data_IF_074389065818
#
_entry.id   IF_074389065818
#
_cell.length_a   1.000
_cell.length_b   1.000
_cell.length_c   1.000
_cell.angle_alpha   90.00
_cell.angle_beta   90.00
_cell.angle_gamma   90.00
#
_symmetry.space_group_name_H-M   'P 1'
#
loop_
_entity.id
_entity.type
_entity.pdbx_description
1 polymer ?
#
# COMPACT_ATOMS: atom_id res chain seq x y z
N UNK A 1 82.09 53.56 -25.88
CA UNK A 1 80.74 53.02 -26.28
C UNK A 1 80.55 51.26 -25.14
N UNK A 2 79.14 51.21 -24.77
CA UNK A 2 79.18 49.74 -24.33
C UNK A 2 77.78 50.52 -23.66
N UNK A 3 76.70 49.37 -24.26
CA UNK A 3 75.25 49.05 -23.73
C UNK A 3 75.23 48.02 -22.62
N UNK A 4 74.74 48.10 -22.04
CA UNK A 4 74.35 47.06 -21.15
C UNK A 4 72.75 46.87 -21.04
N UNK A 5 71.84 45.80 -21.00
CA UNK A 5 70.22 46.38 -20.94
C UNK A 5 69.18 45.62 -19.63
N UNK A 6 68.66 46.53 -19.57
CA UNK A 6 67.76 46.09 -18.39
C UNK A 6 66.99 45.02 -18.69
N UNK A 7 67.10 43.97 -17.86
CA UNK A 7 66.02 42.58 -17.55
C UNK A 7 64.60 42.93 -16.80
N UNK A 8 63.64 43.12 -17.46
CA UNK A 8 62.23 43.13 -16.82
C UNK A 8 62.11 41.59 -16.89
N UNK A 9 61.82 41.36 -15.45
CA UNK A 9 60.89 40.42 -15.24
C UNK A 9 59.25 40.22 -15.49
N UNK A 10 58.71 39.69 -15.92
CA UNK A 10 57.30 39.47 -16.00
C UNK A 10 56.29 38.46 -15.15
N UNK A 11 56.04 38.38 -14.32
CA UNK A 11 55.39 37.86 -13.58
C UNK A 11 54.06 37.66 -13.92
N UNK A 12 53.86 36.20 -14.60
CA UNK A 12 52.37 35.70 -15.24
C UNK A 12 51.74 35.28 -13.69
N UNK A 13 50.50 36.09 -13.38
CA UNK A 13 49.26 35.39 -12.65
C UNK A 13 48.28 34.77 -13.41
N UNK A 14 48.76 33.70 -12.81
CA UNK A 14 47.67 32.14 -13.18
C UNK A 14 46.37 32.50 -12.65
N UNK A 15 45.47 32.83 -13.63
CA UNK A 15 43.74 33.17 -12.54
C UNK A 15 43.29 31.67 -12.87
N UNK A 16 43.06 30.93 -11.96
CA UNK A 16 42.53 29.50 -11.63
C UNK A 16 40.86 29.71 -11.72
N UNK A 17 40.21 29.06 -12.78
CA UNK A 17 38.52 29.21 -12.81
C UNK A 17 38.21 28.18 -11.65
N UNK A 18 37.35 28.98 -11.18
CA UNK A 18 36.50 27.87 -9.97
C UNK A 18 35.40 27.39 -10.94
N UNK A 19 35.08 26.66 -10.52
CA UNK A 19 33.76 25.46 -10.98
C UNK A 19 32.51 26.52 -10.65
N UNK A 20 31.70 26.86 -11.47
CA UNK A 20 30.20 27.02 -11.15
C UNK A 20 29.47 26.18 -11.26
N UNK A 21 29.51 25.84 -10.03
CA UNK A 21 28.58 24.57 -9.60
C UNK A 21 27.02 25.13 -9.81
N UNK A 22 26.54 24.83 -11.09
CA UNK A 22 25.18 25.39 -11.63
C UNK A 22 23.99 24.27 -10.33
N UNK A 23 23.85 25.13 -9.26
CA UNK A 23 23.02 24.64 -8.02
C UNK A 23 20.97 24.36 -9.42
N UNK A 24 21.17 23.16 -10.01
CA UNK A 24 20.23 22.10 -10.63
C UNK A 24 19.06 22.78 -8.77
N UNK A 25 18.23 23.57 -9.20
CA UNK A 25 17.06 23.69 -8.80
C UNK A 25 15.92 22.20 -8.77
N UNK A 26 16.22 21.37 -7.92
CA UNK A 26 15.54 20.02 -7.66
C UNK A 26 14.21 20.79 -7.87
N UNK A 27 13.34 20.97 -8.16
CA UNK A 27 12.03 21.50 -7.98
C UNK A 27 11.43 20.01 -7.24
N UNK A 28 11.19 20.48 -6.43
CA UNK A 28 10.15 19.50 -5.38
C UNK A 28 9.33 19.05 -6.52
N UNK A 29 8.95 17.86 -6.98
CA UNK A 29 8.52 17.01 -7.93
C UNK A 29 7.54 17.36 -7.12
N UNK A 30 6.05 17.94 -7.28
CA UNK A 30 5.00 17.54 -6.61
C UNK A 30 4.48 15.82 -6.59
N UNK A 31 4.28 15.27 -5.71
CA UNK A 31 4.25 14.11 -5.51
C UNK A 31 2.73 13.89 -6.06
N UNK A 32 2.45 12.52 -6.89
CA UNK A 32 0.87 12.35 -7.88
C UNK A 32 0.32 11.95 -6.43
N UNK A 33 -1.34 12.16 -6.48
CA UNK A 33 -2.46 11.44 -5.78
C UNK A 33 -1.79 10.09 -5.50
N UNK A 34 -1.42 9.19 -6.71
CA UNK A 34 -0.98 7.92 -6.72
C UNK A 34 -0.11 7.57 -5.49
N UNK A 35 1.10 8.14 -5.80
CA UNK A 35 2.38 8.56 -4.75
C UNK A 35 1.76 8.95 -3.43
N UNK A 36 0.78 9.49 -3.63
CA UNK A 36 0.55 9.72 -1.99
C UNK A 36 0.10 9.08 -1.35
N UNK A 37 -0.97 7.94 -1.97
CA UNK A 37 -1.89 6.85 -1.60
C UNK A 37 -0.89 5.56 -1.46
N UNK A 38 0.16 5.73 -1.87
CA UNK A 38 0.74 4.15 -1.82
C UNK A 38 2.30 4.72 -0.42
N UNK A 39 2.11 5.72 -0.34
CA UNK A 39 2.88 6.32 0.86
C UNK A 39 2.06 5.87 2.15
N UNK A 40 0.61 6.58 2.17
CA UNK A 40 0.02 6.14 3.11
C UNK A 40 -0.09 4.92 3.76
N UNK A 41 -0.56 4.03 2.38
CA UNK A 41 -1.02 2.71 2.65
C UNK A 41 -0.27 1.55 3.03
N UNK A 42 1.26 2.24 2.26
CA UNK A 42 2.65 1.38 2.84
C UNK A 42 3.07 2.13 4.55
N UNK A 43 2.54 3.38 5.13
CA UNK A 43 3.03 3.81 6.21
C UNK A 43 1.93 3.02 7.36
N UNK A 44 0.34 2.43 6.79
CA UNK A 44 -0.69 2.04 7.68
C UNK A 44 0.19 0.61 8.16
N UNK A 45 0.42 -0.16 6.70
CA UNK A 45 1.32 -1.67 6.90
C UNK A 45 2.50 -1.49 7.54
N UNK A 46 3.64 -0.83 7.67
CA UNK A 46 4.65 -0.59 8.31
C UNK A 46 4.13 -0.66 9.85
N UNK A 47 2.98 0.38 9.97
CA UNK A 47 2.38 0.38 11.28
C UNK A 47 1.93 -0.98 12.16
N UNK A 48 1.09 -1.78 11.16
CA UNK A 48 0.74 -3.50 11.30
C UNK A 48 1.65 -4.44 11.36
N UNK A 49 3.00 -3.90 10.96
CA UNK A 49 3.92 -4.84 11.17
C UNK A 49 3.78 -5.74 10.09
N UNK A 50 3.44 -5.75 8.76
CA UNK A 50 3.22 -6.04 7.88
C UNK A 50 4.21 -5.56 6.48
N UNK A 51 4.58 -6.78 5.69
CA UNK A 51 5.54 -6.78 4.57
C UNK A 51 4.90 -4.92 3.69
N UNK A 52 5.54 -4.40 2.81
CA UNK A 52 5.25 -3.23 2.45
C UNK A 52 4.93 -3.78 0.92
N UNK A 53 4.45 -3.02 0.04
CA UNK A 53 3.19 -3.32 -1.40
C UNK A 53 4.42 -2.28 -2.28
N UNK A 54 4.79 -3.58 -3.43
CA UNK A 54 5.29 -3.03 -4.82
C UNK A 54 4.26 -2.85 -5.36
N UNK A 55 4.58 -1.29 -6.18
CA UNK A 55 3.55 -1.12 -7.42
C UNK A 55 3.97 -2.39 -9.21
N UNK A 56 2.49 -2.58 -9.30
CA UNK A 56 3.13 -3.44 -10.54
C UNK A 56 2.14 -3.05 -11.40
N UNK A 57 3.17 -2.39 -12.44
CA UNK A 57 2.36 -1.67 -13.91
C UNK A 57 1.40 -2.10 -14.48
N UNK A 58 1.33 -3.67 -14.70
CA UNK A 58 0.21 -4.24 -14.82
C UNK A 58 -1.31 -3.93 -14.29
N UNK A 59 -0.93 -4.20 -13.16
CA UNK A 59 -2.30 -3.51 -12.06
C UNK A 59 -2.55 -2.49 -12.14
N UNK A 60 -1.62 -1.47 -11.67
CA UNK A 60 -1.87 0.45 -12.36
C UNK A 60 -2.65 0.27 -13.14
N UNK A 61 -2.28 -0.55 -14.65
CA UNK A 61 -2.84 0.13 -16.09
C UNK A 61 -4.59 -0.50 -15.47
N UNK A 62 -4.65 -1.43 -15.18
CA UNK A 62 -6.35 -2.23 -14.79
C UNK A 62 -6.97 -0.84 -13.51
N UNK A 63 -6.04 -0.96 -12.73
CA UNK A 63 -7.03 0.24 -11.92
C UNK A 63 -7.07 1.42 -12.68
N UNK A 64 -6.54 2.25 -13.63
CA UNK A 64 -6.41 3.41 -13.76
C UNK A 64 -7.65 3.71 -14.99
N UNK A 65 -8.00 2.42 -15.59
CA UNK A 65 -8.71 2.10 -16.50
C UNK A 65 -10.40 2.07 -15.69
N UNK A 66 -10.27 0.95 -14.32
CA UNK A 66 -11.67 1.16 -13.67
C UNK A 66 -11.69 2.51 -13.01
N UNK A 67 -10.92 3.49 -12.64
CA UNK A 67 -10.97 4.59 -12.34
C UNK A 67 -11.44 5.61 -13.32
N UNK A 68 -11.55 5.84 -14.33
CA UNK A 68 -11.71 6.25 -15.59
C UNK A 68 -12.96 5.62 -15.70
N UNK A 69 -13.40 4.21 -15.91
CA UNK A 69 -14.92 3.83 -15.97
C UNK A 69 -15.50 4.38 -14.67
N UNK A 70 -15.44 4.59 -13.48
CA UNK A 70 -15.92 5.08 -12.11
C UNK A 70 -16.11 6.36 -12.75
N UNK A 71 -15.18 7.13 -13.03
CA UNK A 71 -15.55 8.44 -13.15
C UNK A 71 -16.16 9.33 -14.39
N UNK A 72 -16.61 8.05 -15.59
CA UNK A 72 -17.32 7.88 -16.55
C UNK A 72 -18.75 7.88 -15.87
N UNK A 73 -19.21 7.39 -15.32
CA UNK A 73 -20.48 6.58 -14.82
C UNK A 73 -20.67 7.44 -13.55
N UNK A 74 -19.96 7.86 -13.20
CA UNK A 74 -20.70 8.66 -11.41
C UNK A 74 -20.83 7.95 -10.37
N UNK A 75 -19.88 6.63 -10.29
CA UNK A 75 -20.04 5.72 -9.17
C UNK A 75 -18.96 5.09 -8.94
N UNK A 76 -19.16 4.55 -8.12
CA UNK A 76 -17.50 3.67 -7.42
C UNK A 76 -18.34 2.00 -7.27
N UNK A 77 -18.60 1.37 -8.91
CA UNK A 77 -19.19 0.26 -8.18
C UNK A 77 -17.27 -0.62 -8.38
N UNK A 78 -17.29 -2.34 -7.94
CA UNK A 78 -16.45 -2.58 -7.61
C UNK A 78 -15.92 -3.19 -9.38
N UNK A 79 -14.83 -3.68 -9.87
CA UNK A 79 -14.60 -3.92 -11.09
C UNK A 79 -14.64 -5.16 -11.37
N UNK A 80 -15.99 -6.32 -12.11
CA UNK A 80 -16.57 -7.69 -12.15
C UNK A 80 -15.44 -8.17 -13.00
N UNK A 81 -14.28 -7.57 -13.64
CA UNK A 81 -13.70 -8.50 -14.58
C UNK A 81 -12.46 -8.17 -14.19
N UNK A 82 -11.57 -7.62 -13.07
CA UNK A 82 -10.46 -7.67 -12.27
C UNK A 82 -9.83 -9.07 -12.65
N UNK A 83 -10.57 -10.04 -12.10
CA UNK A 83 -9.76 -11.63 -11.63
C UNK A 83 -9.60 -11.92 -13.14
N UNK A 84 -10.18 -11.56 -14.20
CA UNK A 84 -9.89 -11.76 -15.99
C UNK A 84 -8.88 -10.90 -16.66
N UNK A 85 -8.71 -9.94 -16.05
CA UNK A 85 -7.69 -8.47 -16.28
C UNK A 85 -6.67 -9.16 -15.97
N UNK A 86 -6.12 -9.27 -14.86
CA UNK A 86 -4.88 -9.74 -14.32
C UNK A 86 -4.76 -11.14 -14.26
N UNK A 87 -3.39 -11.99 -14.45
CA UNK A 87 -3.08 -12.95 -14.64
C UNK A 87 -2.02 -13.54 -13.61
N UNK A 88 -1.49 -15.22 -13.29
CA UNK A 88 -0.97 -15.26 -12.58
C UNK A 88 -0.96 -14.73 -11.07
N UNK A 89 -2.09 -14.46 -10.44
CA UNK A 89 -2.43 -14.41 -9.01
C UNK A 89 -2.59 -15.39 -8.06
N UNK A 90 -2.37 -15.32 -7.54
CA UNK A 90 -2.94 -16.23 -6.25
C UNK A 90 -4.08 -15.76 -5.48
N UNK A 91 -4.58 -14.57 -4.83
CA UNK A 91 -5.42 -13.77 -4.48
C UNK A 91 -5.27 -12.39 -5.26
N UNK A 92 -6.62 -12.09 -4.99
CA UNK A 92 -6.80 -10.28 -5.71
C UNK A 92 -7.99 -9.72 -4.35
N UNK A 93 -7.51 -8.45 -3.85
CA UNK A 93 -8.29 -8.01 -3.34
C UNK A 93 -8.68 -5.88 -3.78
N UNK A 94 -9.51 -5.71 -4.27
CA UNK A 94 -9.94 -4.42 -4.50
C UNK A 94 -10.42 -3.39 -3.37
N UNK A 95 -10.15 -2.59 -3.25
CA UNK A 95 -10.81 -1.18 -2.37
C UNK A 95 -11.36 -0.14 -3.88
N UNK A 96 -12.09 0.77 -3.58
CA UNK A 96 -12.86 2.06 -4.66
C UNK A 96 -13.04 2.75 -3.63
N UNK A 97 -12.90 4.18 -3.31
CA UNK A 97 -13.14 5.14 -3.26
C UNK A 97 -13.27 6.68 -4.03
N UNK A 98 -14.08 7.65 -3.34
CA UNK A 98 -14.43 9.06 -4.14
C UNK A 98 -14.16 9.62 -2.37
N UNK A 99 -13.31 10.90 -2.93
CA UNK A 99 -13.13 11.65 -2.05
C UNK A 99 -12.46 12.72 -2.87
N UNK A 100 -11.99 13.84 -2.09
CA UNK A 100 -11.34 15.70 -2.22
C UNK A 100 -10.09 15.29 -2.26
N UNK A 101 -9.38 14.13 -1.75
CA UNK A 101 -8.01 14.48 -1.73
C UNK A 101 -7.39 13.26 -1.39
N UNK A 102 -5.74 12.35 -1.41
CA UNK A 102 -5.54 11.40 -1.12
C UNK A 102 -5.49 10.98 0.33
N UNK A 103 -5.65 12.06 0.74
CA UNK A 103 -5.48 11.49 2.76
C UNK A 103 -7.13 11.75 3.10
N UNK A 104 -7.84 12.35 2.69
CA UNK A 104 -9.64 11.83 3.25
C UNK A 104 -9.48 10.58 2.23
N UNK A 105 -9.31 10.02 1.24
CA UNK A 105 -9.54 8.91 0.47
C UNK A 105 -8.94 7.71 1.45
N UNK A 106 -7.76 7.51 1.86
CA UNK A 106 -7.32 6.82 2.79
C UNK A 106 -7.65 6.65 3.78
N UNK A 107 -8.11 7.52 4.57
CA UNK A 107 -8.69 7.86 5.71
C UNK A 107 -10.09 6.65 6.19
N UNK A 108 -11.21 7.14 4.97
CA UNK A 108 -12.22 6.87 4.37
C UNK A 108 -12.39 5.04 4.34
N UNK A 109 -11.10 4.99 4.14
CA UNK A 109 -10.38 3.47 3.15
C UNK A 109 -10.27 2.99 4.96
N UNK A 110 -9.47 3.14 5.66
CA UNK A 110 -9.09 2.77 6.90
C UNK A 110 -10.45 2.52 8.02
N UNK A 111 -11.18 3.52 7.97
CA UNK A 111 -12.23 3.33 8.45
C UNK A 111 -13.53 2.21 9.05
N UNK A 112 -13.06 1.75 7.34
CA UNK A 112 -14.38 0.23 6.75
C UNK A 112 -13.18 -0.52 6.95
N UNK A 113 -14.11 -1.63 7.84
CA UNK A 113 -13.31 -2.48 8.05
C UNK A 113 -12.94 -4.02 6.90
N UNK A 114 -13.77 -3.69 6.14
CA UNK A 114 -13.35 -4.57 4.82
C UNK A 114 -12.26 -4.03 3.92
N UNK A 115 -11.89 -2.70 3.83
CA UNK A 115 -11.46 -2.23 3.01
C UNK A 115 -9.86 -1.61 4.25
N UNK A 116 -10.11 -1.68 5.06
CA UNK A 116 -8.85 -1.58 6.08
C UNK A 116 -8.02 -3.23 5.92
N UNK A 117 -9.03 -4.76 5.52
CA UNK A 117 -8.43 -5.71 5.98
C UNK A 117 -7.47 -6.21 4.53
N UNK A 118 -8.08 -5.21 3.46
CA UNK A 118 -7.35 -5.46 2.21
C UNK A 118 -6.31 -4.74 2.18
N UNK A 119 -5.87 -3.49 3.02
CA UNK A 119 -5.10 -2.81 2.88
C UNK A 119 -3.90 -3.76 3.72
N UNK A 120 -4.21 -3.74 4.87
CA UNK A 120 -2.99 -4.43 6.04
C UNK A 120 -2.84 -6.07 6.05
N UNK A 121 -3.62 -6.91 4.84
CA UNK A 121 -3.36 -8.02 4.72
C UNK A 121 -2.17 -8.28 4.21
N UNK A 122 -1.07 -9.43 5.13
CA UNK A 122 0.32 -9.52 4.85
C UNK A 122 0.25 -10.98 3.58
N UNK A 123 -1.32 -11.13 2.82
CA UNK A 123 -0.95 -12.23 1.64
C UNK A 123 -0.53 -11.51 0.67
N UNK A 124 -0.96 -10.04 0.68
CA UNK A 124 -0.38 -9.28 -0.67
C UNK A 124 0.53 -8.50 -0.61
N UNK A 125 1.61 -8.53 -1.92
CA UNK A 125 2.92 -8.28 -2.10
C UNK A 125 3.07 -6.97 -3.18
N UNK A 126 1.66 -7.22 -4.29
CA UNK A 126 1.62 -6.41 -5.38
C UNK A 126 0.83 -5.26 -5.09
N UNK A 127 0.40 -3.64 -5.33
CA UNK A 127 -0.80 -3.23 -5.47
C UNK A 127 -0.33 -2.29 -6.63
N UNK A 128 -1.96 -1.90 -7.54
CA UNK A 128 -1.95 -1.15 -8.75
C UNK A 128 -2.78 0.33 -8.15
N UNK A 129 -2.63 1.29 -8.10
CA UNK A 129 -3.10 2.63 -7.71
C UNK A 129 -3.64 3.45 -8.50
N UNK A 130 -5.07 3.48 -9.03
CA UNK A 130 -5.39 4.73 -9.87
C UNK A 130 -5.84 5.58 -9.73
N UNK A 131 -5.93 6.56 -10.14
CA UNK A 131 -6.75 7.72 -9.37
C UNK A 131 -7.26 8.58 -10.58
N UNK A 132 -8.76 9.03 -11.00
CA UNK A 132 -9.06 10.05 -11.78
C UNK A 132 -9.80 10.95 -11.16
N UNK A 133 -9.54 12.41 -11.62
CA UNK A 133 -10.14 13.57 -11.12
C UNK A 133 -11.79 13.80 -12.01
N UNK A 134 -12.42 13.92 -11.51
CA UNK A 134 -13.60 14.31 -12.36
C UNK A 134 -14.39 15.19 -11.36
N UNK A 135 -14.55 16.56 -11.61
CA UNK A 135 -16.00 16.97 -10.66
C UNK A 135 -15.26 17.85 -9.39
N UNK A 136 -14.05 17.83 -9.13
CA UNK A 136 -13.08 18.29 -7.83
C UNK A 136 -13.34 17.05 -7.12
N UNK A 137 -13.39 15.92 -7.22
CA UNK A 137 -13.33 14.74 -6.82
C UNK A 137 -12.54 13.60 -7.30
N UNK A 138 -11.93 13.03 -6.64
CA UNK A 138 -10.84 11.69 -7.52
C UNK A 138 -11.43 10.25 -6.77
N UNK A 139 -11.78 9.72 -8.02
CA UNK A 139 -12.14 8.18 -7.94
C UNK A 139 -10.86 7.36 -8.19
N UNK A 140 -10.79 6.61 -6.97
CA UNK A 140 -9.58 6.04 -6.89
C UNK A 140 -9.26 4.18 -6.44
N UNK A 141 -8.89 3.78 -7.29
CA UNK A 141 -8.89 2.26 -6.98
C UNK A 141 -7.53 1.85 -6.59
N UNK A 142 -8.00 0.47 -6.06
CA UNK A 142 -6.29 0.16 -5.01
C UNK A 142 -6.54 -1.50 -5.41
N UNK A 143 -5.62 -1.72 -6.13
CA UNK A 143 -6.09 -3.14 -6.70
C UNK A 143 -4.43 -4.17 -5.86
N UNK A 144 -5.04 -5.17 -5.27
CA UNK A 144 -3.93 -5.69 -4.38
C UNK A 144 -3.79 -6.91 -4.47
N UNK A 145 -2.55 -7.59 -4.78
CA UNK A 145 -2.28 -8.49 -5.61
C UNK A 145 -1.39 -9.25 -4.89
N UNK A 146 -1.67 -11.14 -4.88
CA UNK A 146 -0.72 -12.14 -4.24
C UNK A 146 -0.43 -12.77 -5.67
N UNK A 147 0.75 -12.52 -5.80
CA UNK A 147 1.18 -13.60 -6.78
C UNK A 147 1.25 -14.78 -6.61
N UNK A 148 1.00 -15.71 -8.01
CA UNK A 148 1.01 -16.96 -7.79
C UNK A 148 2.72 -17.55 -7.48
N UNK A 149 2.68 -18.41 -6.40
CA UNK A 149 4.30 -18.59 -6.65
C UNK A 149 4.40 -18.93 -7.82
N UNK A 150 5.51 -18.74 -8.74
CA UNK A 150 6.30 -19.19 -9.83
C UNK A 150 6.92 -20.65 -9.11
N UNK A 151 6.31 -21.30 -9.99
CA UNK A 151 6.75 -22.99 -10.12
C UNK A 151 8.63 -22.70 -9.77
N UNK A 152 8.79 -22.98 -9.14
CA UNK A 152 9.95 -23.06 -8.61
C UNK A 152 11.06 -24.20 -9.39
N UNK A 153 11.22 -24.02 -10.41
CA UNK A 153 12.01 -25.23 -11.29
C UNK A 153 13.56 -24.51 -11.06
N UNK A 154 13.88 -24.46 -10.22
CA UNK A 154 15.57 -24.22 -9.77
C UNK A 154 16.13 -25.62 -9.71
N UNK A 155 17.10 -25.83 -10.49
CA UNK A 155 17.84 -27.15 -10.17
C UNK A 155 18.18 -27.59 -8.58
N UNK A 156 17.59 -28.55 -8.55
CA UNK A 156 18.04 -29.43 -6.78
C UNK A 156 19.87 -28.84 -6.75
N UNK A 157 20.27 -27.67 -6.42
CA UNK A 157 21.30 -27.47 -6.17
C UNK A 157 21.63 -27.98 -4.62
N UNK A 158 21.80 -28.68 -3.86
CA UNK A 158 22.56 -29.79 -3.29
C UNK A 158 23.50 -28.84 -1.91
N UNK A 159 22.74 -28.95 -0.83
CA UNK A 159 23.11 -28.78 0.61
C UNK A 159 24.37 -29.36 0.47
N UNK A 160 25.66 -29.00 0.73
CA UNK A 160 26.55 -30.24 1.64
C UNK A 160 26.01 -30.50 2.85
N UNK A 161 26.15 -31.83 2.74
CA UNK A 161 25.74 -33.01 3.90
C UNK A 161 26.94 -32.73 4.66
N UNK A 162 26.83 -32.00 5.83
CA UNK A 162 27.53 -31.77 6.81
C UNK A 162 27.75 -33.33 7.58
N UNK A 163 28.85 -33.30 7.30
CA UNK A 163 28.99 -35.25 8.45
C UNK A 163 28.61 -34.92 9.87
N UNK A 164 28.42 -36.01 9.73
CA UNK A 164 27.65 -36.44 11.54
C UNK A 164 29.13 -36.30 12.43
N UNK A 165 29.67 -35.20 13.28
CA UNK A 165 30.70 -35.51 14.58
C UNK A 165 30.28 -36.31 15.69
N UNK A 166 31.33 -37.21 15.70
CA UNK A 166 31.36 -38.49 16.61
C UNK A 166 31.48 -37.73 17.63
N UNK A 167 29.53 -37.88 18.88
CA UNK A 167 29.70 -37.69 20.05
C UNK A 167 29.96 -38.25 21.09
N UNK A 168 31.33 -37.96 21.70
CA UNK A 168 32.22 -38.59 23.19
C UNK A 168 31.32 -38.41 24.09
N UNK A 169 30.85 -39.51 24.78
CA UNK A 169 30.32 -39.36 25.62
C UNK A 169 31.23 -39.11 27.42
N UNK A 170 30.11 -38.24 28.01
CA UNK A 170 30.30 -38.18 29.44
C UNK A 170 29.17 -37.54 30.19
N UNK A 171 28.43 -38.15 31.14
CA UNK A 171 28.02 -38.28 32.56
C UNK A 171 27.26 -36.91 32.91
N UNK A 172 25.87 -36.87 33.02
CA UNK A 172 25.44 -35.97 33.91
C UNK A 172 25.98 -35.94 35.38
N UNK A 173 25.83 -34.95 36.44
CA UNK A 173 25.06 -34.77 37.14
C UNK A 173 23.92 -33.60 37.29
N UNK A 174 22.72 -34.57 38.41
CA UNK A 174 21.66 -33.33 38.58
C UNK A 174 21.11 -32.38 38.56
N UNK A 175 19.76 -32.31 38.21
CA UNK A 175 18.83 -31.62 38.92
C UNK A 175 18.89 -30.79 40.11
N UNK A 176 18.82 -28.89 39.72
CA UNK A 176 18.48 -28.25 40.37
C UNK A 176 16.81 -27.51 39.41
N UNK A 177 15.76 -27.61 40.57
CA UNK A 177 14.45 -27.12 40.03
C UNK A 177 14.25 -25.68 40.29
N UNK A 178 14.90 -24.68 39.54
CA UNK A 178 14.29 -23.02 39.79
C UNK A 178 12.98 -22.77 39.15
N UNK A 179 12.16 -22.89 40.60
CA UNK A 179 11.06 -22.28 40.17
C UNK A 179 10.65 -21.29 39.05
N UNK A 180 9.63 -21.19 38.03
CA UNK A 180 9.29 -19.85 37.48
C UNK A 180 8.29 -19.39 38.25
N UNK A 181 8.22 -17.97 38.02
CA UNK A 181 7.30 -16.93 38.52
C UNK A 181 5.55 -17.11 38.19
N UNK A 182 4.81 -17.24 38.82
CA UNK A 182 3.31 -17.34 38.57
C UNK A 182 2.78 -16.58 37.31
N UNK A 183 1.95 -16.91 36.39
CA UNK A 183 1.29 -16.10 35.50
C UNK A 183 0.35 -15.35 36.06
N UNK A 184 0.09 -14.06 35.90
CA UNK A 184 -1.16 -12.96 35.80
C UNK A 184 -2.20 -13.75 36.35
N UNK A 185 -2.93 -13.05 37.47
CA UNK A 185 -4.31 -13.60 37.13
C UNK A 185 -5.08 -13.02 36.30
N UNK A 186 -6.19 -13.69 35.66
CA UNK A 186 -7.18 -13.13 35.09
C UNK A 186 -8.01 -12.03 34.52
N UNK A 187 -7.93 -11.60 33.82
CA UNK A 187 -9.19 -10.00 33.55
C UNK A 187 -10.55 -10.73 33.73
N UNK A 188 -11.39 -10.18 34.94
CA UNK A 188 -12.48 -10.65 34.63
C UNK A 188 -13.16 -10.13 33.22
N UNK A 189 -14.34 -10.90 33.79
CA UNK A 189 -15.50 -11.35 31.97
C UNK A 189 -16.33 -9.86 32.01
N UNK A 190 -15.96 -9.79 31.10
CA UNK A 190 -17.39 -8.46 30.64
C UNK A 190 -18.62 -9.37 30.61
N UNK A 191 -19.50 -8.90 30.95
CA UNK A 191 -20.83 -9.48 31.22
C UNK A 191 -21.70 -9.06 30.06
N UNK A 192 -22.54 -10.19 29.85
CA UNK A 192 -23.09 -10.19 28.42
C UNK A 192 -23.91 -9.28 27.63
N UNK A 193 -23.36 -8.59 26.66
CA UNK A 193 -24.60 -7.67 25.55
C UNK A 193 -25.82 -8.38 24.82
N UNK A 194 -26.94 -8.37 25.09
CA UNK A 194 -28.26 -8.64 24.33
C UNK A 194 -28.28 -9.85 23.50
N UNK A 195 -28.97 -10.60 23.49
CA UNK A 195 -29.62 -11.59 22.45
C UNK A 195 -29.26 -10.80 21.04
N UNK A 196 -29.21 -11.83 19.85
CA UNK A 196 -29.65 -11.82 18.66
C UNK A 196 -30.92 -11.48 18.28
N UNK A 197 -31.72 -10.38 18.32
CA UNK A 197 -33.01 -10.96 16.98
C UNK A 197 -32.77 -11.72 15.78
N UNK A 198 -33.80 -12.51 15.56
CA UNK A 198 -33.39 -13.46 14.73
C UNK A 198 -34.43 -12.74 13.48
N UNK A 199 -33.19 -12.43 12.42
CA UNK A 199 -33.50 -12.20 10.85
C UNK A 199 -33.61 -13.32 10.07
N UNK A 200 -35.31 -13.68 10.24
CA UNK A 200 -35.57 -14.72 9.79
C UNK A 200 -35.14 -14.78 7.62
N UNK A 201 -34.79 -15.62 7.31
CA UNK A 201 -34.34 -15.91 5.56
C UNK A 201 -35.52 -15.87 5.05
N UNK A 202 -35.31 -14.50 4.26
CA UNK A 202 -36.46 -14.70 3.23
C UNK A 202 -36.36 -16.23 2.09
N UNK A 203 -37.52 -16.82 2.07
CA UNK A 203 -37.30 -18.10 1.15
C UNK A 203 -37.67 -17.57 -0.27
N UNK A 204 -36.88 -17.51 -1.42
CA UNK A 204 -36.87 -17.46 -2.88
C UNK A 204 -38.39 -17.97 -3.48
N UNK A 205 -39.09 -16.92 -3.35
CA UNK A 205 -39.48 -16.57 -5.11
C UNK A 205 -40.47 -15.15 -5.47
N UNK A 206 -40.56 -14.91 -6.40
CA UNK A 206 -41.15 -14.11 -6.91
C UNK A 206 -41.68 -12.56 -6.62
N UNK A 207 -40.93 -11.85 -8.13
CA UNK A 207 -42.06 -10.50 -8.48
C UNK A 207 -41.33 -8.86 -7.37
N UNK A 208 -40.80 -8.03 -8.38
CA UNK A 208 -41.07 -6.99 -8.68
C UNK A 208 -41.15 -5.71 -7.32
N UNK A 209 -40.26 -5.08 -8.06
CA UNK A 209 -40.06 -3.89 -7.68
C UNK A 209 -39.84 -3.43 -5.70
N UNK A 210 -38.87 -2.52 -5.61
CA UNK A 210 -38.23 -1.10 -4.87
C UNK A 210 -37.49 -0.31 -5.38
N UNK A 211 -37.54 0.57 -6.14
CA UNK A 211 -36.22 2.05 -6.47
C UNK A 211 -36.96 2.96 -5.50
N UNK A 212 -36.11 3.98 -5.15
CA UNK A 212 -36.46 5.11 -4.17
C UNK A 212 -35.49 5.14 -2.47
N UNK A 213 -34.58 4.97 -2.33
CA UNK A 213 -34.53 6.09 -1.18
C UNK A 213 -33.19 6.97 -1.22
N UNK A 214 -32.72 7.96 -1.37
CA UNK A 214 -31.93 8.79 -1.91
C UNK A 214 -31.80 10.06 -2.57
N UNK A 215 -32.92 10.79 -2.27
CA UNK A 215 -33.12 12.13 -2.97
C UNK A 215 -33.92 13.08 -2.19
N UNK A 216 -33.49 13.24 -1.33
CA UNK A 216 -33.96 14.33 -0.13
C UNK A 216 -33.37 15.47 0.44
N UNK A 217 -31.96 15.54 -0.28
CA UNK A 217 -30.46 16.84 0.29
C UNK A 217 -30.09 17.65 -0.39
N UNK A 218 -30.58 17.94 -1.08
CA UNK A 218 -30.14 19.10 -2.92
C UNK A 218 -31.05 19.57 -3.06
N UNK A 219 -32.60 19.97 -2.40
CA UNK A 219 -33.28 21.09 -2.91
C UNK A 219 -33.76 22.29 -2.36
N UNK A 220 -32.81 22.24 -1.36
CA UNK A 220 -33.25 23.70 0.10
C UNK A 220 -31.91 24.82 -0.09
N UNK A 221 -31.17 24.59 -1.52
CA UNK A 221 -29.81 25.43 -1.48
C UNK A 221 -30.03 26.05 -2.76
N UNK A 222 -30.54 25.69 -3.78
CA UNK A 222 -31.05 26.67 -4.81
C UNK A 222 -32.41 27.76 -5.25
N UNK A 223 -32.89 27.83 -3.90
CA UNK A 223 -33.97 28.87 -3.88
C UNK A 223 -33.73 29.94 -3.16
N UNK A 224 -32.67 30.33 -3.14
CA UNK A 224 -32.08 31.68 -2.19
C UNK A 224 -30.61 32.21 -2.31
N UNK A 225 -30.72 32.21 -4.48
CA UNK A 225 -29.56 33.84 -4.91
C UNK A 225 -30.48 33.01 -6.52
#
# INVERSE_FOLDING_TARGET
MAVAVAATTVVALLTIPAPSVAAASLGAATASNEARLLELVNRARAQAGVPLLTIDPAVVAVAEAWAQTMAERGGIPHNPDLGSQLSGWKLLAENVALGSDPDQVHRMLMESPTHFSNLTSPAFSLVGIGVVSRGGQLFVVENFVQPAAASSTGPADQAPSRRPAPRLGRRSPDTTTVTAPAPDPPIPAASPAANPVPVQAPRMSSRLAFVLEGLRALDDHNSRR
#
